data_IF_576302363624
#
_entry.id   IF_576302363624
#
_cell.length_a   1.000
_cell.length_b   1.000
_cell.length_c   1.000
_cell.angle_alpha   90.00
_cell.angle_beta   90.00
_cell.angle_gamma   90.00
#
_symmetry.space_group_name_H-M   'P 1'
#
loop_
_entity.id
_entity.type
_entity.pdbx_description
1 polymer ?
#
# COMPACT_ATOMS: atom_id res chain seq x y z
N UNK A 1 2.77 -23.17 12.59
CA UNK A 1 2.99 -24.48 12.24
C UNK A 1 3.17 -24.81 10.99
N UNK A 2 1.55 -25.63 10.01
CA UNK A 2 1.85 -26.11 9.29
C UNK A 2 1.80 -25.53 8.22
N UNK A 3 1.95 -23.61 7.91
CA UNK A 3 2.37 -23.11 6.78
C UNK A 3 3.96 -22.71 6.76
N UNK A 4 4.62 -22.47 8.16
CA UNK A 4 6.31 -22.77 7.98
C UNK A 4 6.58 -24.09 7.20
N UNK A 5 6.15 -25.33 7.49
CA UNK A 5 6.29 -26.78 7.24
C UNK A 5 5.84 -26.77 5.69
N UNK A 6 4.68 -25.97 4.71
CA UNK A 6 4.54 -25.91 3.31
C UNK A 6 5.68 -25.62 3.06
N UNK A 7 5.87 -23.73 3.43
CA UNK A 7 6.60 -23.15 2.72
C UNK A 7 7.75 -23.86 2.94
N UNK A 8 8.63 -23.94 4.02
CA UNK A 8 9.77 -24.80 3.79
C UNK A 8 10.09 -25.78 2.46
N UNK A 9 8.86 -26.56 2.80
CA UNK A 9 8.26 -27.90 1.76
C UNK A 9 8.65 -27.37 0.48
N UNK A 10 8.04 -26.36 -0.05
CA UNK A 10 7.76 -26.05 -1.21
C UNK A 10 9.62 -25.29 -1.65
N UNK A 11 10.00 -24.27 -0.70
CA UNK A 11 11.25 -24.08 -0.88
C UNK A 11 12.30 -25.25 -1.77
N UNK A 12 12.26 -26.40 -0.64
CA UNK A 12 13.17 -27.53 -0.55
C UNK A 12 12.65 -28.17 -2.25
N UNK A 13 11.89 -28.39 -2.32
CA UNK A 13 10.96 -29.19 -3.62
C UNK A 13 11.09 -28.28 -4.67
N UNK A 14 11.57 -27.11 -5.00
CA UNK A 14 11.86 -26.10 -6.11
C UNK A 14 12.97 -25.61 -6.26
N UNK A 15 14.14 -26.17 -5.44
CA UNK A 15 15.77 -25.51 -4.88
C UNK A 15 15.25 -23.91 -4.67
N UNK A 16 14.69 -23.60 -4.15
CA UNK A 16 14.42 -21.96 -4.29
C UNK A 16 15.91 -21.69 -3.24
N UNK A 17 16.35 -20.44 -3.77
CA UNK A 17 16.97 -19.80 -2.25
C UNK A 17 16.10 -19.32 -1.27
N UNK A 18 16.66 -18.62 -0.37
CA UNK A 18 15.47 -17.31 0.28
C UNK A 18 15.18 -16.32 -0.55
N UNK A 19 16.03 -15.88 -1.02
CA UNK A 19 15.98 -13.96 -1.88
C UNK A 19 15.27 -14.76 -3.47
N UNK A 20 15.15 -15.49 -3.66
CA UNK A 20 14.28 -15.89 -4.84
C UNK A 20 13.01 -16.20 -4.61
N UNK A 21 13.11 -16.56 -3.39
CA UNK A 21 11.37 -16.68 -2.47
C UNK A 21 11.08 -15.45 -2.38
N UNK A 22 11.42 -14.72 -1.85
CA UNK A 22 11.16 -13.37 -1.42
C UNK A 22 10.97 -12.34 -2.58
N UNK A 23 11.55 -12.34 -3.54
CA UNK A 23 10.82 -11.93 -4.94
C UNK A 23 10.08 -12.27 -5.67
N UNK A 24 9.70 -13.43 -5.56
CA UNK A 24 8.17 -13.74 -5.84
C UNK A 24 7.38 -14.08 -5.02
N UNK A 25 7.51 -13.41 -3.82
CA UNK A 25 6.48 -12.88 -3.34
C UNK A 25 6.21 -11.81 -3.18
N UNK A 26 6.53 -10.74 -3.32
CA UNK A 26 7.06 -9.59 -3.72
C UNK A 26 6.49 -9.01 -4.68
N UNK A 27 6.58 -9.45 -6.20
CA UNK A 27 5.90 -9.20 -7.25
C UNK A 27 4.54 -9.22 -6.77
N UNK A 28 3.80 -10.35 -6.26
CA UNK A 28 2.63 -10.44 -5.85
C UNK A 28 2.26 -9.51 -4.67
N UNK A 29 3.01 -9.10 -3.67
CA UNK A 29 2.62 -7.99 -2.99
C UNK A 29 2.65 -7.00 -3.32
N UNK A 30 3.03 -6.42 -4.41
CA UNK A 30 3.07 -4.92 -5.14
C UNK A 30 1.89 -4.98 -5.89
N UNK A 31 0.94 -6.48 -6.45
CA UNK A 31 -0.19 -6.11 -6.89
C UNK A 31 -1.17 -6.13 -5.81
N UNK A 32 -0.84 -5.79 -4.64
CA UNK A 32 -2.39 -5.93 -4.02
C UNK A 32 -1.69 -4.70 -3.21
N UNK A 33 -0.66 -4.02 -3.36
CA UNK A 33 -0.58 -2.27 -2.80
C UNK A 33 -1.56 -1.86 -1.88
N UNK A 34 -3.05 -1.37 -2.71
CA UNK A 34 -4.10 -0.60 -2.37
C UNK A 34 -5.14 -1.84 -1.70
N UNK A 35 -4.82 -3.05 -1.33
CA UNK A 35 -6.33 -4.01 -0.66
C UNK A 35 -5.95 -3.42 1.09
N UNK A 36 -7.17 -3.30 1.30
CA UNK A 36 -7.12 -2.96 3.39
C UNK A 36 -6.41 -4.85 3.70
N UNK A 37 -5.75 -4.34 4.75
CA UNK A 37 -5.14 -5.60 5.60
C UNK A 37 -6.40 -6.66 5.65
N UNK A 38 -7.62 -6.23 6.34
CA UNK A 38 -8.75 -7.13 6.77
C UNK A 38 -9.04 -7.97 5.35
N UNK A 39 -8.89 -6.87 3.95
CA UNK A 39 -9.40 -7.86 2.96
C UNK A 39 -8.31 -8.73 2.19
N UNK A 40 -7.15 -8.36 2.24
CA UNK A 40 -6.21 -9.07 2.19
C UNK A 40 -6.11 -10.53 3.37
N UNK A 41 -6.42 -10.22 4.43
CA UNK A 41 -6.87 -11.43 5.44
C UNK A 41 -7.49 -12.52 4.98
N UNK A 42 -8.94 -11.56 4.84
CA UNK A 42 -10.16 -12.70 4.11
C UNK A 42 -9.69 -13.54 2.89
N UNK A 43 -8.98 -12.56 1.91
CA UNK A 43 -8.66 -13.69 0.71
C UNK A 43 -7.66 -14.05 1.03
N UNK A 44 -6.69 -14.59 1.97
CA UNK A 44 -6.05 -15.53 2.08
C UNK A 44 -7.03 -16.52 2.57
N UNK A 45 -7.95 -16.47 3.63
CA UNK A 45 -8.18 -17.29 4.13
C UNK A 45 -9.34 -17.98 3.07
N UNK A 46 -10.11 -17.12 2.16
CA UNK A 46 -10.89 -17.87 0.81
C UNK A 46 -9.99 -18.78 -0.03
N UNK A 47 -8.36 -18.34 0.03
CA UNK A 47 -7.46 -19.61 -0.64
C UNK A 47 -7.78 -20.53 -0.11
N UNK A 48 -7.10 -20.65 1.18
CA UNK A 48 -6.66 -21.68 2.35
C UNK A 48 -7.62 -22.29 2.79
N UNK A 49 -9.13 -22.09 2.77
CA UNK A 49 -10.09 -23.05 3.08
C UNK A 49 -10.46 -24.43 2.19
N UNK A 50 -9.95 -24.04 0.61
CA UNK A 50 -10.22 -24.60 -0.35
C UNK A 50 -8.74 -25.99 -0.24
N UNK A 51 -7.91 -25.78 0.57
CA UNK A 51 -7.29 -27.51 0.45
C UNK A 51 -7.69 -28.27 1.47
N UNK A 52 -7.36 -29.42 0.90
CA UNK A 52 -8.04 -30.47 1.43
C UNK A 52 -7.86 -31.26 2.49
N UNK A 53 -6.55 -30.18 3.28
CA UNK A 53 -6.30 -30.88 4.79
C UNK A 53 -6.94 -29.61 5.68
N UNK A 54 -7.82 -28.72 5.12
CA UNK A 54 -7.66 -27.40 5.79
C UNK A 54 -8.84 -27.67 7.19
N UNK A 55 -9.44 -27.07 8.21
CA UNK A 55 -10.28 -27.59 8.89
C UNK A 55 -10.33 -28.66 9.27
N UNK A 56 -10.17 -30.00 8.91
CA UNK A 56 -9.95 -31.09 9.10
C UNK A 56 -9.05 -31.65 10.35
N UNK A 57 -9.73 -32.38 11.54
CA UNK A 57 -9.51 -33.20 12.87
C UNK A 57 -9.12 -34.64 12.69
N UNK A 58 -7.83 -34.88 12.53
CA UNK A 58 -7.74 -36.61 11.95
C UNK A 58 -7.79 -37.49 13.30
N UNK A 59 -8.15 -38.64 13.07
CA UNK A 59 -8.39 -39.66 14.35
C UNK A 59 -7.40 -41.15 13.64
N UNK A 60 -6.41 -41.95 14.33
CA UNK A 60 -6.70 -42.90 13.73
C UNK A 60 -7.20 -44.16 14.35
N UNK A 61 -8.10 -44.90 13.60
CA UNK A 61 -9.34 -45.74 13.64
C UNK A 61 -8.92 -47.10 12.97
N UNK A 62 -9.66 -47.89 13.17
CA UNK A 62 -9.59 -49.65 12.62
C UNK A 62 -11.12 -49.98 12.71
N UNK A 63 -11.13 -50.78 11.21
CA UNK A 63 -12.54 -51.01 10.68
C UNK A 63 -12.84 -52.04 11.60
N UNK A 64 -13.66 -52.98 11.13
CA UNK A 64 -14.05 -54.33 11.49
C UNK A 64 -13.01 -55.40 11.69
N UNK A 65 -12.26 -55.38 10.47
CA UNK A 65 -10.94 -56.33 10.13
C UNK A 65 -9.82 -55.75 10.31
N UNK A 66 -9.63 -54.72 10.95
CA UNK A 66 -8.49 -54.66 12.02
C UNK A 66 -7.71 -53.50 10.99
N UNK A 67 -7.95 -52.97 9.57
CA UNK A 67 -7.40 -52.11 8.93
C UNK A 67 -7.50 -50.74 9.51
N UNK A 68 -5.82 -50.58 9.17
CA UNK A 68 -5.90 -48.81 10.27
C UNK A 68 -6.13 -47.83 8.79
N UNK A 69 -7.10 -47.00 9.73
CA UNK A 69 -7.75 -45.84 8.41
C UNK A 69 -7.38 -44.39 9.60
N UNK A 70 -7.50 -43.28 8.89
CA UNK A 70 -7.84 -42.12 9.52
C UNK A 70 -9.77 -41.95 9.10
N UNK A 71 -9.86 -41.43 10.49
CA UNK A 71 -11.34 -40.72 10.22
C UNK A 71 -10.85 -39.11 10.69
N UNK A 72 -11.40 -38.49 9.49
CA UNK A 72 -11.54 -36.64 9.24
C UNK A 72 -12.97 -36.48 9.52
N UNK A 73 -12.93 -35.43 11.21
CA UNK A 73 -14.30 -34.35 11.47
C UNK A 73 -13.79 -32.90 11.50
N UNK A 74 -14.58 -32.64 10.28
CA UNK A 74 -14.40 -31.26 9.60
C UNK A 74 -16.18 -30.89 9.99
N UNK A 75 -16.00 -29.33 9.10
CA UNK A 75 -17.59 -28.54 9.01
C UNK A 75 -18.42 -28.69 8.14
N UNK A 76 -18.22 -30.02 7.32
CA UNK A 76 -19.07 -30.21 6.39
C UNK A 76 -19.74 -32.00 6.70
N UNK A 77 -18.97 -32.80 7.28
CA UNK A 77 -18.94 -34.37 7.37
C UNK A 77 -18.39 -35.07 8.41
N UNK A 78 -18.34 -36.45 7.86
CA UNK A 78 -16.78 -37.17 8.56
C UNK A 78 -16.39 -38.14 7.37
N UNK A 79 -15.35 -38.13 7.55
CA UNK A 79 -14.40 -38.25 5.90
C UNK A 79 -13.60 -39.57 6.62
N UNK A 80 -13.39 -40.86 5.70
CA UNK A 80 -12.65 -42.00 6.09
C UNK A 80 -11.98 -41.80 5.17
N UNK A 81 -10.15 -41.96 5.21
CA UNK A 81 -9.21 -41.89 4.40
C UNK A 81 -8.67 -42.90 4.78
N UNK A 82 -7.41 -43.75 3.69
CA UNK A 82 -6.54 -44.66 3.88
C UNK A 82 -5.58 -44.37 4.69
N UNK A 83 -4.47 -44.81 5.67
CA UNK A 83 -4.07 -44.73 6.17
C UNK A 83 -2.37 -44.02 5.46
N UNK A 84 -2.33 -44.67 4.14
CA UNK A 84 -1.34 -43.54 3.89
C UNK A 84 -1.46 -42.51 2.63
N UNK A 85 -3.19 -42.07 2.98
CA UNK A 85 -3.21 -40.55 2.04
C UNK A 85 -4.53 -39.70 2.78
N UNK A 86 -4.10 -38.97 3.12
CA UNK A 86 -4.73 -37.81 4.06
C UNK A 86 -5.50 -36.92 3.34
N UNK A 87 -4.86 -36.83 2.19
CA UNK A 87 -5.87 -35.76 0.81
C UNK A 87 -7.00 -36.01 0.37
N UNK A 88 -7.31 -37.41 -0.31
CA UNK A 88 -8.25 -37.70 -0.88
C UNK A 88 -9.20 -38.70 0.08
N UNK A 89 -10.63 -38.51 0.49
CA UNK A 89 -11.35 -39.42 1.24
C UNK A 89 -11.93 -40.63 0.38
N UNK A 90 -11.90 -41.42 0.87
CA UNK A 90 -12.52 -42.70 0.33
C UNK A 90 -14.20 -42.86 0.62
N UNK A 91 -14.86 -42.46 1.84
CA UNK A 91 -15.96 -42.48 2.27
C UNK A 91 -16.15 -41.34 2.60
N UNK A 92 -17.21 -40.60 2.24
CA UNK A 92 -17.83 -39.43 3.19
C UNK A 92 -19.18 -39.65 3.57
N UNK A 93 -19.54 -39.24 4.89
CA UNK A 93 -20.62 -38.95 5.51
C UNK A 93 -21.42 -37.52 5.53
N UNK A 94 -22.08 -36.62 5.31
CA UNK A 94 -22.16 -35.25 5.18
C UNK A 94 -23.37 -35.43 6.59
N UNK A 95 -22.92 -34.35 7.07
CA UNK A 95 -24.00 -34.18 8.35
C UNK A 95 -25.13 -34.49 8.35
N UNK A 96 -25.77 -33.61 7.15
CA UNK A 96 -27.08 -34.05 6.82
C UNK A 96 -27.75 -35.55 6.55
N UNK A 97 -26.62 -36.27 6.55
CA UNK A 97 -27.08 -37.57 6.70
C UNK A 97 -26.62 -38.87 7.65
N UNK A 98 -26.23 -37.96 8.81
CA UNK A 98 -26.12 -38.81 9.94
C UNK A 98 -27.19 -38.58 10.56
N UNK A 99 -27.72 -39.88 11.91
CA UNK A 99 -29.17 -39.71 12.44
C UNK A 99 -28.40 -39.54 13.59
N UNK A 100 -27.32 -40.56 14.13
CA UNK A 100 -27.16 -40.71 15.03
C UNK A 100 -25.52 -41.17 15.54
N UNK A 101 -24.67 -40.70 16.56
CA UNK A 101 -23.38 -40.60 16.60
C UNK A 101 -22.93 -41.41 18.52
N UNK A 102 -22.24 -42.99 18.91
CA UNK A 102 -22.91 -42.72 19.99
C UNK A 102 -21.34 -43.87 19.70
N UNK A 103 -20.86 -44.34 21.26
CA UNK A 103 -19.67 -44.96 21.19
C UNK A 103 -20.28 -45.98 22.53
N UNK A 104 -19.49 -46.65 22.54
CA UNK A 104 -19.23 -47.33 24.04
C UNK A 104 -17.53 -48.08 24.04
N UNK A 105 -17.42 -47.99 25.14
CA UNK A 105 -15.39 -48.54 24.62
C UNK A 105 -14.88 -48.37 23.77
N UNK A 106 -14.19 -49.21 22.97
CA UNK A 106 -13.46 -48.59 22.19
C UNK A 106 -14.08 -48.49 20.27
N UNK A 107 -15.49 -48.99 20.73
CA UNK A 107 -16.03 -49.26 19.46
C UNK A 107 -17.01 -47.84 18.95
N UNK A 108 -16.87 -47.30 18.04
CA UNK A 108 -18.05 -46.47 17.77
C UNK A 108 -18.96 -46.61 16.46
N UNK A 109 -19.87 -45.83 16.74
CA UNK A 109 -21.17 -46.18 15.67
C UNK A 109 -21.89 -44.65 14.82
N UNK A 110 -22.06 -44.90 13.95
CA UNK A 110 -22.93 -43.82 13.40
C UNK A 110 -23.95 -44.53 12.60
N UNK A 111 -24.65 -44.23 12.50
CA UNK A 111 -26.12 -44.41 12.21
C UNK A 111 -26.88 -43.44 10.96
N UNK A 112 -26.88 -43.55 10.23
CA UNK A 112 -27.14 -43.10 9.18
C UNK A 112 -28.73 -42.35 9.29
N UNK A 113 -29.11 -41.56 8.36
CA UNK A 113 -30.52 -41.21 8.11
C UNK A 113 -31.26 -42.12 7.92
N UNK A 114 -30.90 -42.78 6.38
CA UNK A 114 -31.53 -44.15 5.96
C UNK A 114 -31.44 -44.90 6.68
N UNK A 115 -32.51 -45.46 7.09
CA UNK A 115 -33.02 -46.86 8.15
C UNK A 115 -32.18 -48.24 7.55
N UNK A 116 -32.55 -48.25 6.14
CA UNK A 116 -31.90 -49.53 5.31
C UNK A 116 -30.66 -49.56 4.56
N UNK A 117 -30.14 -48.27 5.22
CA UNK A 117 -28.27 -48.32 4.98
C UNK A 117 -27.64 -48.50 6.25
N UNK A 118 -26.50 -49.25 6.04
CA UNK A 118 -25.94 -49.96 7.50
C UNK A 118 -25.50 -49.05 8.25
N UNK A 119 -25.39 -49.54 10.06
CA UNK A 119 -24.36 -48.79 10.92
C UNK A 119 -23.13 -48.91 10.23
N UNK A 120 -22.52 -47.63 10.28
CA UNK A 120 -20.73 -47.84 10.20
C UNK A 120 -20.21 -47.60 11.57
N UNK A 121 -19.56 -48.83 11.76
CA UNK A 121 -18.35 -49.09 12.91
C UNK A 121 -17.44 -49.12 12.97
N UNK A 122 -16.69 -48.77 13.72
CA UNK A 122 -14.85 -48.31 13.74
C UNK A 122 -14.68 -48.33 15.35
N UNK A 123 -13.10 -48.57 15.40
CA UNK A 123 -12.45 -48.60 16.41
C UNK A 123 -11.51 -48.19 16.97
N UNK A 124 -11.47 -47.07 17.70
CA UNK A 124 -10.20 -46.02 18.19
C UNK A 124 -9.92 -47.30 19.56
N UNK A 125 -8.56 -47.06 19.68
CA UNK A 125 -7.35 -47.25 20.22
C UNK A 125 -7.74 -46.55 21.62
N UNK A 126 -8.12 -45.79 22.11
CA UNK A 126 -8.33 -45.47 23.47
C UNK A 126 -9.88 -44.75 23.42
N UNK A 127 -10.22 -44.74 24.69
CA UNK A 127 -11.72 -44.01 25.26
C UNK A 127 -11.65 -43.06 25.40
N UNK A 128 -10.39 -42.00 25.54
CA UNK A 128 -10.22 -41.17 25.08
C UNK A 128 -10.74 -39.91 24.02
N UNK A 129 -10.21 -40.84 23.03
CA UNK A 129 -10.11 -40.63 21.74
C UNK A 129 -11.62 -40.27 20.74
N UNK A 130 -12.32 -41.49 21.21
CA UNK A 130 -14.03 -41.68 21.19
C UNK A 130 -14.53 -40.16 21.90
N UNK A 131 -14.18 -40.26 23.08
CA UNK A 131 -14.69 -38.68 23.87
C UNK A 131 -14.61 -37.28 23.12
N UNK A 132 -13.17 -37.37 22.21
CA UNK A 132 -13.19 -35.99 21.71
C UNK A 132 -13.72 -36.06 20.33
N UNK A 133 -13.78 -37.47 19.80
CA UNK A 133 -14.72 -37.15 18.15
C UNK A 133 -15.77 -37.08 18.83
N UNK A 134 -16.24 -37.54 19.60
CA UNK A 134 -17.55 -37.07 19.80
C UNK A 134 -18.52 -35.86 19.58
N UNK A 135 -17.06 -35.28 20.72
CA UNK A 135 -17.13 -34.04 21.45
C UNK A 135 -17.16 -33.00 20.09
N UNK A 136 -16.25 -33.35 19.04
CA UNK A 136 -15.99 -32.40 17.69
C UNK A 136 -17.26 -32.71 16.80
N UNK A 137 -17.70 -33.83 16.81
CA UNK A 137 -19.14 -34.51 16.10
C UNK A 137 -20.03 -33.47 16.32
N UNK A 138 -20.67 -33.73 18.01
CA UNK A 138 -21.70 -32.90 18.23
C UNK A 138 -21.74 -31.67 17.86
N UNK A 139 -20.40 -30.71 18.14
CA UNK A 139 -20.05 -29.30 18.03
C UNK A 139 -20.10 -28.84 15.95
N UNK A 140 -19.46 -29.67 15.28
CA UNK A 140 -19.51 -29.31 14.14
C UNK A 140 -20.91 -29.12 13.55
N UNK A 141 -21.63 -30.66 13.88
CA UNK A 141 -22.89 -30.76 13.84
C UNK A 141 -24.33 -29.89 14.03
N UNK A 142 -24.00 -29.22 15.28
CA UNK A 142 -24.91 -28.32 15.74
C UNK A 142 -24.65 -27.08 14.65
N UNK A 143 -23.32 -26.87 14.68
CA UNK A 143 -22.90 -25.34 13.77
C UNK A 143 -23.54 -25.74 12.54
N UNK A 144 -23.45 -26.85 11.83
CA UNK A 144 -23.81 -27.10 10.38
C UNK A 144 -25.47 -27.15 9.91
N UNK A 145 -25.97 -27.06 11.46
CA UNK A 145 -27.84 -26.96 11.37
C UNK A 145 -28.05 -25.96 11.09
N UNK A 146 -27.47 -24.89 12.34
CA UNK A 146 -27.11 -23.90 13.02
C UNK A 146 -27.21 -22.91 11.37
N UNK A 147 -26.13 -23.32 10.44
CA UNK A 147 -25.68 -22.28 9.28
C UNK A 147 -26.88 -22.81 8.07
N UNK A 148 -27.50 -23.26 8.32
CA UNK A 148 -28.84 -23.91 7.35
C UNK A 148 -30.44 -23.22 8.07
N UNK A 149 -30.29 -22.36 9.14
CA UNK A 149 -31.67 -21.66 9.38
C UNK A 149 -31.01 -19.98 9.65
N UNK A 150 -32.25 -19.02 9.04
CA UNK A 150 -31.78 -18.26 8.86
C UNK A 150 -31.41 -17.45 10.30
N UNK A 151 -30.58 -16.84 10.17
CA UNK A 151 -29.49 -15.68 10.81
C UNK A 151 -30.45 -15.15 12.28
N UNK A 152 -29.95 -15.39 13.50
CA UNK A 152 -30.47 -15.83 14.79
C UNK A 152 -30.51 -13.47 14.88
N UNK A 153 -31.87 -12.99 15.52
CA UNK A 153 -31.53 -11.68 15.39
C UNK A 153 -30.46 -10.78 16.21
N UNK A 154 -29.84 -11.72 17.14
CA UNK A 154 -28.15 -11.53 17.60
C UNK A 154 -27.11 -11.04 16.36
N UNK A 155 -27.05 -12.19 15.47
CA UNK A 155 -26.33 -12.56 14.34
C UNK A 155 -26.51 -11.41 12.90
N UNK A 156 -27.61 -10.99 13.06
CA UNK A 156 -28.25 -9.84 11.89
C UNK A 156 -27.33 -8.32 12.25
N UNK A 157 -27.74 -8.17 13.91
CA UNK A 157 -27.23 -7.12 14.24
C UNK A 157 -25.76 -7.09 14.41
N UNK A 158 -25.04 -8.25 14.73
CA UNK A 158 -23.21 -8.02 14.93
C UNK A 158 -23.20 -7.60 12.49
N UNK A 159 -23.84 -8.24 12.73
CA UNK A 159 -23.64 -8.41 10.69
C UNK A 159 -23.82 -6.85 10.33
N UNK A 160 -24.95 -6.27 10.85
CA UNK A 160 -25.17 -4.95 10.59
C UNK A 160 -24.26 -3.89 11.05
N UNK A 161 -24.02 -4.03 12.08
CA UNK A 161 -22.60 -3.33 12.60
C UNK A 161 -21.28 -3.52 12.08
N UNK A 162 -21.14 -4.24 12.26
CA UNK A 162 -19.76 -4.93 11.46
C UNK A 162 -19.62 -4.25 9.35
N UNK A 163 -20.97 -4.10 9.06
CA UNK A 163 -21.05 -3.56 7.92
C UNK A 163 -20.84 -1.66 7.66
N UNK A 164 -21.50 -1.48 8.97
CA UNK A 164 -21.88 -0.15 9.17
C UNK A 164 -20.03 0.57 9.48
N UNK A 165 -19.41 -0.07 10.66
CA UNK A 165 -17.89 -0.42 11.24
C UNK A 165 -17.08 0.00 9.64
N UNK A 166 -17.01 -1.39 9.11
CA UNK A 166 -16.43 -0.91 7.87
C UNK A 166 -16.46 -0.22 6.70
N UNK A 167 -17.94 0.56 6.82
CA UNK A 167 -18.16 1.68 5.52
C UNK A 167 -17.68 2.88 6.43
N UNK A 168 -17.64 3.17 7.40
CA UNK A 168 -16.80 4.36 8.46
C UNK A 168 -15.69 4.41 8.01
N UNK A 169 -15.21 3.40 8.32
CA UNK A 169 -13.42 3.02 7.96
C UNK A 169 -12.87 3.47 6.81
N UNK A 170 -13.70 2.95 5.70
CA UNK A 170 -13.62 2.83 4.01
C UNK A 170 -13.71 5.05 4.25
N UNK A 171 -15.03 5.50 4.44
CA UNK A 171 -15.11 6.77 4.56
C UNK A 171 -14.13 7.53 5.10
N UNK A 172 -13.56 7.48 6.05
CA UNK A 172 -12.43 8.15 6.58
C UNK A 172 -11.36 7.64 6.19
N UNK A 173 -10.67 6.66 5.65
CA UNK A 173 -9.40 6.35 5.03
C UNK A 173 -9.77 7.42 3.46
N UNK A 174 -11.01 7.82 2.62
CA UNK A 174 -11.06 8.13 1.66
C UNK A 174 -10.93 9.85 2.02
N UNK A 175 -11.25 10.10 3.08
CA UNK A 175 -11.12 11.18 3.35
C UNK A 175 -9.83 11.60 3.29
N UNK A 176 -8.85 11.15 4.67
CA UNK A 176 -7.75 10.86 4.59
C UNK A 176 -6.86 10.83 3.05
N UNK A 177 -6.94 10.29 2.16
CA UNK A 177 -6.21 10.19 1.20
C UNK A 177 -6.25 11.46 0.21
N UNK A 178 -7.66 11.95 0.19
CA UNK A 178 -8.05 13.19 -0.65
C UNK A 178 -7.46 14.45 -0.27
N UNK A 179 -7.39 14.43 1.28
CA UNK A 179 -6.31 15.29 2.29
C UNK A 179 -4.71 15.27 1.88
N UNK A 180 -4.54 13.84 1.96
CA UNK A 180 -3.35 13.85 1.33
C UNK A 180 -2.33 14.38 -0.09
N UNK A 181 -3.55 13.80 -1.04
CA UNK A 181 -3.41 14.27 -2.35
C UNK A 181 -3.63 15.66 -2.46
N UNK A 182 -4.46 16.79 -1.62
CA UNK A 182 -4.19 17.85 -1.75
C UNK A 182 -3.15 18.56 -1.44
N UNK A 183 -2.31 17.70 -0.08
CA UNK A 183 -1.43 18.69 0.58
C UNK A 183 0.05 18.25 -0.45
N UNK A 184 -0.04 17.03 -0.96
CA UNK A 184 1.01 17.04 -2.36
C UNK A 184 0.78 17.87 -3.67
N UNK A 185 -0.56 18.35 -3.62
CA UNK A 185 -0.32 19.59 -4.91
C UNK A 185 0.15 20.76 -4.50
N UNK A 186 -0.35 20.92 -3.47
CA UNK A 186 0.14 22.60 -2.16
C UNK A 186 1.24 22.42 -2.61
N UNK A 187 2.29 21.23 -2.14
CA UNK A 187 3.84 21.28 -1.63
C UNK A 187 4.42 21.56 -3.34
N UNK A 188 3.96 20.84 -4.55
CA UNK A 188 4.27 20.80 -5.46
C UNK A 188 4.30 22.42 -5.90
N UNK A 189 2.69 23.18 -6.01
CA UNK A 189 2.87 24.16 -6.56
C UNK A 189 3.39 25.20 -5.73
N UNK A 190 3.91 25.38 -4.28
CA UNK A 190 4.23 25.82 -3.89
C UNK A 190 6.09 25.77 -3.94
N UNK A 191 6.75 24.52 -4.58
CA UNK A 191 7.75 24.53 -5.19
C UNK A 191 8.19 24.96 -6.70
N UNK A 192 6.85 25.18 -7.47
CA UNK A 192 6.84 25.97 -8.07
C UNK A 192 6.90 27.26 -8.09
N UNK A 193 5.94 28.00 -7.18
CA UNK A 193 6.40 29.26 -7.10
C UNK A 193 7.73 29.86 -6.39
N UNK A 194 8.43 29.40 -5.26
CA UNK A 194 9.47 28.99 -5.11
C UNK A 194 10.44 29.07 -5.94
N UNK A 195 10.62 28.38 -7.15
CA UNK A 195 11.26 28.48 -8.43
C UNK A 195 11.38 30.01 -8.98
N UNK A 196 10.09 30.20 -9.07
CA UNK A 196 9.76 31.46 -9.93
C UNK A 196 9.91 32.42 -9.43
N UNK A 197 9.94 32.61 -8.08
CA UNK A 197 10.78 33.75 -7.23
C UNK A 197 12.39 33.71 -8.01
N UNK A 198 13.03 32.71 -6.85
CA UNK A 198 14.54 32.59 -7.36
C UNK A 198 14.64 33.58 -8.54
N UNK A 199 14.17 32.66 -9.63
CA UNK A 199 14.70 33.63 -10.98
C UNK A 199 13.86 35.06 -11.61
N UNK A 200 12.54 35.42 -10.86
CA UNK A 200 12.83 36.54 -10.66
C UNK A 200 13.46 37.63 -9.37
N UNK A 201 13.89 37.42 -8.89
CA UNK A 201 15.33 37.71 -7.80
C UNK A 201 16.40 38.34 -8.42
N UNK A 202 16.66 36.93 -9.24
CA UNK A 202 17.63 37.15 -10.13
C UNK A 202 17.96 38.06 -10.99
N UNK A 203 16.74 38.07 -12.19
CA UNK A 203 16.10 38.76 -12.84
C UNK A 203 16.30 40.99 -12.09
N UNK A 204 15.61 40.81 -11.15
CA UNK A 204 15.66 41.61 -10.59
C UNK A 204 17.22 42.35 -10.08
N UNK A 205 18.40 41.81 -9.40
CA UNK A 205 19.69 41.78 -9.68
C UNK A 205 20.30 42.26 -10.46
N UNK A 206 19.73 41.49 -11.39
CA UNK A 206 20.44 41.84 -13.04
C UNK A 206 20.07 43.42 -13.24
N UNK A 207 18.99 43.43 -13.31
CA UNK A 207 18.73 44.81 -13.77
C UNK A 207 18.81 46.26 -12.85
N UNK A 208 18.85 45.83 -10.99
CA UNK A 208 19.55 46.88 -10.59
C UNK A 208 20.58 46.92 -10.61
N UNK A 209 21.94 46.22 -11.02
CA UNK A 209 23.35 46.19 -11.42
C UNK A 209 23.07 46.85 -12.84
N UNK A 210 22.83 46.44 -13.37
CA UNK A 210 22.54 47.32 -14.83
C UNK A 210 22.55 48.52 -14.76
N UNK A 211 21.15 48.87 -14.14
CA UNK A 211 20.93 50.14 -13.56
C UNK A 211 21.97 51.02 -12.72
N UNK A 212 22.72 50.93 -11.81
CA UNK A 212 23.61 51.23 -11.10
C UNK A 212 24.57 51.66 -11.73
N UNK A 213 25.36 50.71 -13.24
CA UNK A 213 26.21 51.08 -14.12
C UNK A 213 25.85 52.75 -14.91
N UNK A 214 24.54 52.24 -15.42
CA UNK A 214 23.96 52.89 -16.22
C UNK A 214 24.20 54.51 -15.85
N UNK A 215 23.61 54.72 -14.18
CA UNK A 215 23.32 55.88 -13.59
C UNK A 215 25.35 56.13 -13.10
N UNK A 216 26.26 55.53 -13.18
CA UNK A 216 27.65 55.83 -12.77
C UNK A 216 27.77 56.56 -14.09
N UNK A 217 27.76 56.09 -15.65
CA UNK A 217 28.33 56.26 -16.32
C UNK A 217 27.66 57.85 -16.82
N UNK A 218 26.22 58.06 -16.61
CA UNK A 218 25.69 59.12 -16.72
C UNK A 218 26.68 60.31 -15.85
N UNK A 219 26.32 59.94 -14.86
CA UNK A 219 27.25 60.57 -13.80
C UNK A 219 28.55 61.25 -14.29
N UNK A 220 29.52 60.35 -15.00
CA UNK A 220 30.59 61.02 -15.52
C UNK A 220 30.62 61.38 -16.65
N UNK A 221 29.23 61.48 -17.71
CA UNK A 221 29.26 62.16 -18.78
C UNK A 221 28.64 63.29 -18.19
N UNK A 222 28.01 63.58 -17.56
CA UNK A 222 27.98 64.66 -16.75
C UNK A 222 28.74 66.03 -16.40
N UNK A 223 29.79 64.92 -15.83
CA UNK A 223 30.98 65.10 -15.30
C UNK A 223 31.80 66.12 -16.49
N UNK A 224 32.05 64.89 -16.98
CA UNK A 224 33.11 65.78 -18.79
C UNK A 224 32.13 66.77 -19.26
N UNK A 225 30.93 66.61 -19.60
CA UNK A 225 29.89 67.62 -20.30
C UNK A 225 29.92 69.16 -19.50
N UNK A 226 30.39 69.27 -18.34
CA UNK A 226 30.69 70.43 -17.37
C UNK A 226 31.92 70.65 -17.20
N UNK A 227 33.26 69.95 -17.00
CA UNK A 227 34.60 70.04 -17.55
C UNK A 227 34.87 70.87 -19.21
N UNK A 228 34.17 70.15 -20.16
CA UNK A 228 34.31 70.42 -21.43
C UNK A 228 33.28 72.35 -21.95
N UNK A 229 32.45 72.65 -20.97
CA UNK A 229 31.65 73.17 -21.01
C UNK A 229 32.81 74.47 -20.17
N UNK A 230 33.21 73.99 -19.11
CA UNK A 230 34.54 75.24 -18.60
C UNK A 230 35.53 75.46 -19.66
N UNK A 231 36.12 74.81 -19.94
CA UNK A 231 37.44 74.75 -20.83
C UNK A 231 36.76 75.81 -21.97
N UNK A 232 35.41 75.19 -23.00
CA UNK A 232 34.84 76.23 -23.79
C UNK A 232 34.93 77.87 -23.20
N UNK A 233 34.13 77.65 -22.18
CA UNK A 233 34.16 79.18 -21.72
C UNK A 233 35.79 79.82 -20.99
N UNK A 234 36.82 79.44 -20.87
CA UNK A 234 38.20 79.79 -20.93
C UNK A 234 38.66 80.03 -22.12
N UNK A 235 38.48 78.94 -23.01
CA UNK A 235 39.04 78.91 -24.29
C UNK A 235 38.34 80.72 -24.96
N UNK A 236 36.90 80.34 -24.90
CA UNK A 236 36.14 82.03 -25.33
C UNK A 236 36.48 83.72 -24.84
N UNK A 237 36.71 83.49 -23.75
CA UNK A 237 37.20 84.44 -22.78
C UNK A 237 39.12 84.40 -23.09
N UNK A 238 39.82 83.49 -23.40
CA UNK A 238 41.46 84.07 -23.75
C UNK A 238 40.69 84.17 -25.25
N UNK A 239 39.87 83.77 -26.60
CA UNK A 239 39.89 84.67 -27.57
C UNK A 239 39.45 85.78 -27.63
N UNK A 240 38.64 85.95 -26.40
CA UNK A 240 38.03 87.32 -26.87
C UNK A 240 39.33 88.44 -26.17
N UNK A 241 39.99 88.00 -25.18
CA UNK A 241 41.57 88.89 -24.45
C UNK A 241 42.59 88.72 -25.97
N UNK A 242 42.85 87.72 -26.36
CA UNK A 242 43.63 87.78 -28.02
C UNK A 242 43.22 88.37 -28.78
N UNK A 243 41.68 88.82 -29.27
CA UNK A 243 40.92 89.75 -29.76
C UNK A 243 41.09 91.26 -29.99
N UNK A 244 41.01 91.11 -28.52
CA UNK A 244 41.27 92.84 -27.77
C UNK A 244 42.59 93.43 -28.37
N UNK A 245 43.35 92.13 -27.58
CA UNK A 245 44.91 92.67 -28.13
C UNK A 245 45.17 92.82 -29.55
N UNK A 246 44.62 92.18 -30.68
CA UNK A 246 44.72 92.09 -31.94
C UNK A 246 44.36 93.83 -32.55
N UNK A 247 43.09 93.80 -31.64
CA UNK A 247 42.39 95.51 -32.37
C UNK A 247 43.48 96.55 -31.61
N UNK A 248 43.92 96.52 -30.47
CA UNK A 248 44.69 97.03 -29.47
C UNK A 248 46.11 97.75 -30.67
N UNK A 249 46.47 95.89 -31.48
CA UNK A 249 47.74 96.00 -32.10
C UNK A 249 47.49 96.81 -33.50
N UNK A 250 46.22 96.75 -34.05
CA UNK A 250 45.67 97.26 -35.50
C UNK A 250 45.48 98.71 -34.73
N UNK A 251 45.13 99.37 -33.94
CA UNK A 251 44.92 100.83 -33.55
C UNK A 251 46.07 101.22 -33.54
N UNK A 252 47.18 100.67 -33.02
CA UNK A 252 48.62 101.32 -33.17
C UNK A 252 49.33 101.09 -34.08
N UNK A 253 48.93 100.50 -35.34
CA UNK A 253 49.87 100.90 -36.20
C UNK A 253 49.20 102.56 -37.05
N UNK A 254 50.46 103.49 -37.10
CA UNK A 254 50.32 104.35 -37.91
C UNK A 254 49.43 104.21 -39.12
N UNK A 255 48.48 105.28 -39.46
CA UNK A 255 48.37 105.66 -40.64
C UNK A 255 48.86 105.78 -41.57
N UNK A 256 49.44 104.93 -42.85
CA UNK A 256 49.81 105.47 -44.08
C UNK A 256 48.89 106.68 -44.64
N UNK A 257 49.67 107.52 -44.72
CA UNK A 257 49.45 108.43 -45.94
C UNK A 257 50.44 109.06 -46.44
N UNK A 258 50.90 109.70 -48.08
CA UNK A 258 49.66 109.39 -48.82
C UNK A 258 50.73 108.08 -50.09
#
# INVERSE_FOLDING_TARGET
>A
LTLCVGFFRVLEQHKLNKEQGEERIQVWHEEHKSMLREDSMMEYLKIAQDLEMYGVNYFSIKNKKGTELWLGVDALGLNIYEQNDKMTPKIGFPWSEIRNISFNDKKFVIKPIDKKAPDFVFYAPRLRINKRVLALCMGNHELYMRRRKPDTIEVQQMKAQAKEEKNHKKMERAMLENEKKKREQAEKEKEKIEKEKEELMERLRQIEEQTKKAQQELEEQTLRALELEQERKRAHEEAERLEKERQLAEEAKPPLHP
#
